data_IF_476346386810
#
_entry.id   IF_476346386810
#
_cell.length_a   1.000
_cell.length_b   1.000
_cell.length_c   1.000
_cell.angle_alpha   90.00
_cell.angle_beta   90.00
_cell.angle_gamma   90.00
#
_symmetry.space_group_name_H-M   'P 1'
#
loop_
_entity.id
_entity.type
_entity.pdbx_description
1 polymer ?
#
# COMPACT_ATOMS: atom_id res chain seq x y z
N UNK A 1 -3.04 8.96 -8.35
CA UNK A 1 -2.65 7.75 -9.43
C UNK A 1 -1.81 7.94 -10.27
N UNK A 2 -1.58 8.98 -11.12
CA UNK A 2 -0.68 9.42 -12.21
C UNK A 2 0.49 8.28 -11.69
N UNK A 3 0.91 9.47 -10.05
CA UNK A 3 2.61 9.12 -9.73
C UNK A 3 2.74 7.36 -9.60
N UNK A 4 1.98 6.70 -8.94
CA UNK A 4 1.92 5.42 -8.96
C UNK A 4 2.17 4.39 -10.00
N UNK A 5 1.46 4.93 -11.06
CA UNK A 5 1.27 4.07 -12.26
C UNK A 5 2.21 4.14 -13.15
N UNK A 6 2.81 5.61 -12.88
CA UNK A 6 4.44 5.66 -13.50
C UNK A 6 5.28 5.10 -12.44
N UNK A 7 5.68 4.96 -11.11
CA UNK A 7 6.56 4.45 -10.26
C UNK A 7 6.58 3.05 -10.23
N UNK A 8 5.73 2.09 -10.69
CA UNK A 8 5.56 0.80 -11.34
C UNK A 8 6.43 0.22 -12.34
N UNK A 9 6.02 0.73 -13.47
CA UNK A 9 6.84 0.95 -14.65
C UNK A 9 8.67 1.16 -14.40
N UNK A 10 8.94 2.47 -13.73
CA UNK A 10 10.56 3.17 -13.53
C UNK A 10 11.07 1.74 -12.81
N UNK A 11 10.34 0.58 -11.77
CA UNK A 11 11.05 -0.14 -10.89
C UNK A 11 11.02 -1.48 -11.85
N UNK A 12 10.60 -1.73 -13.03
CA UNK A 12 10.41 -3.08 -13.49
C UNK A 12 9.32 -3.46 -13.54
N UNK A 13 8.16 -3.32 -12.62
CA UNK A 13 7.19 -4.06 -12.25
C UNK A 13 6.32 -3.92 -13.46
N UNK A 14 6.50 -5.30 -14.03
CA UNK A 14 5.81 -5.48 -15.23
C UNK A 14 3.91 -6.03 -14.78
N UNK A 15 3.88 -6.92 -13.88
CA UNK A 15 2.55 -7.35 -13.23
C UNK A 15 2.16 -6.07 -11.67
N UNK A 16 1.21 -5.16 -12.59
CA UNK A 16 0.87 -4.35 -11.35
C UNK A 16 -0.80 -4.14 -11.08
N UNK A 17 -1.35 -4.07 -10.08
CA UNK A 17 -2.67 -3.74 -10.06
C UNK A 17 -3.36 -2.48 -9.38
N UNK A 18 -4.10 -1.48 -9.53
CA UNK A 18 -4.23 -0.03 -9.18
C UNK A 18 -5.43 -0.54 -8.02
N UNK A 19 -5.45 -0.57 -7.17
CA UNK A 19 -6.41 -0.21 -6.09
C UNK A 19 -7.16 0.65 -5.58
N UNK A 20 -7.84 1.14 -6.24
CA UNK A 20 -9.01 2.55 -5.65
C UNK A 20 -9.72 2.56 -4.37
N UNK A 21 -9.43 2.83 -3.44
CA UNK A 21 -10.48 2.98 -2.76
C UNK A 21 -11.01 4.11 -1.59
N UNK A 22 -11.86 4.32 -2.66
CA UNK A 22 -12.70 5.71 -1.11
C UNK A 22 -13.11 5.10 -0.24
N UNK A 23 -12.47 5.73 1.33
CA UNK A 23 -13.25 4.92 2.40
C UNK A 23 -12.66 5.72 3.12
N UNK A 24 -12.91 6.45 4.26
CA UNK A 24 -12.68 6.93 5.40
C UNK A 24 -11.28 5.78 6.27
N UNK A 25 -10.13 6.32 6.61
CA UNK A 25 -9.35 5.36 7.17
C UNK A 25 -9.95 4.58 8.49
N UNK A 26 -10.80 4.99 8.89
CA UNK A 26 -11.32 4.58 9.94
C UNK A 26 -12.88 3.64 10.01
N UNK A 27 -13.31 3.55 8.65
CA UNK A 27 -14.55 2.59 8.07
C UNK A 27 -14.37 2.28 6.76
N UNK A 28 -14.85 1.06 6.82
CA UNK A 28 -14.65 0.11 5.70
C UNK A 28 -13.91 0.15 4.20
N UNK A 29 -12.81 -0.49 4.73
CA UNK A 29 -11.54 -0.43 3.98
C UNK A 29 -11.69 -2.36 3.13
N UNK A 30 -12.74 -2.69 2.51
CA UNK A 30 -12.99 -3.96 1.88
C UNK A 30 -11.59 -4.55 1.13
N UNK A 31 -11.63 -3.57 0.39
CA UNK A 31 -10.40 -3.61 -0.78
C UNK A 31 -8.72 -3.53 -0.57
N UNK A 32 -8.70 -2.83 0.46
CA UNK A 32 -7.36 -2.83 0.63
C UNK A 32 -7.38 -4.28 2.26
N UNK A 33 -8.20 -4.43 2.76
CA UNK A 33 -8.28 -6.00 3.75
C UNK A 33 -8.24 -7.28 2.71
N UNK A 34 -8.53 -7.00 1.31
CA UNK A 34 -8.69 -8.26 0.42
C UNK A 34 -7.08 -7.89 -0.05
N UNK A 35 -6.66 -7.28 -0.22
CA UNK A 35 -5.01 -7.17 -1.01
C UNK A 35 -4.39 -7.36 0.22
N UNK A 36 -4.38 -6.97 1.43
CA UNK A 36 -3.42 -7.35 2.55
C UNK A 36 -3.74 -9.25 2.61
N UNK A 37 -4.54 -9.67 2.71
CA UNK A 37 -5.08 -10.90 2.71
C UNK A 37 -4.29 -11.58 1.28
N UNK A 38 -4.39 -11.34 0.47
CA UNK A 38 -4.12 -12.03 -0.81
C UNK A 38 -2.18 -12.08 -1.12
N UNK A 39 -1.86 -13.61 -0.90
CA UNK A 39 -0.70 -14.09 -0.82
C UNK A 39 -0.06 -14.04 -1.90
N UNK A 40 -0.62 -13.54 -2.76
CA UNK A 40 0.28 -13.12 -4.95
C UNK A 40 1.05 -11.71 -4.56
N UNK A 41 0.32 -10.67 -3.54
CA UNK A 41 0.85 -9.82 -3.41
C UNK A 41 2.13 -9.62 -2.76
N UNK A 42 2.95 -9.23 -3.60
CA UNK A 42 4.00 -9.25 -2.86
C UNK A 42 4.62 -7.82 -2.17
N UNK A 43 4.09 -6.44 -3.41
CA UNK A 43 4.62 -5.50 -2.79
C UNK A 43 3.26 -4.50 -2.44
N UNK A 44 3.44 -4.08 -1.70
CA UNK A 44 2.33 -2.82 -2.04
C UNK A 44 2.76 -1.27 -1.85
N UNK A 45 2.14 -0.44 -3.27
CA UNK A 45 2.95 0.86 -2.85
C UNK A 45 1.41 1.65 -2.92
N UNK A 46 1.84 2.64 -2.08
CA UNK A 46 1.00 3.74 -1.35
C UNK A 46 1.94 5.33 -1.61
N UNK A 47 0.75 6.26 -2.38
CA UNK A 47 0.82 7.57 -1.98
C UNK A 47 1.56 8.32 -0.56
N UNK A 48 0.59 7.80 -0.02
CA UNK A 48 1.43 8.67 1.92
C UNK A 48 0.85 7.62 3.07
N UNK A 49 1.91 7.92 3.95
CA UNK A 49 1.58 6.98 5.26
C UNK A 49 0.07 6.95 5.64
N UNK A 50 -0.18 8.05 5.82
CA UNK A 50 -1.70 8.41 6.05
C UNK A 50 -2.77 7.59 5.47
N UNK A 51 -2.86 7.52 4.52
CA UNK A 51 -3.59 6.78 3.94
C UNK A 51 -3.95 5.61 4.25
N UNK A 52 -2.70 4.75 4.67
CA UNK A 52 -2.62 3.64 5.01
C UNK A 52 -2.81 3.15 6.69
N UNK A 53 -3.53 3.97 7.87
CA UNK A 53 -3.96 4.38 9.00
C UNK A 53 -3.05 5.59 9.42
N UNK A 54 -3.27 6.19 10.40
CA UNK A 54 -2.65 7.25 11.41
C UNK A 54 -2.40 6.23 12.40
N UNK A 55 -3.00 5.19 12.86
CA UNK A 55 -2.07 4.33 13.59
C UNK A 55 -1.72 2.74 14.16
N UNK A 56 -2.50 2.34 12.95
CA UNK A 56 -2.09 0.90 12.95
C UNK A 56 -0.60 0.58 11.47
N UNK A 57 0.16 2.11 10.79
CA UNK A 57 0.70 1.38 10.15
C UNK A 57 2.26 0.89 10.36
N UNK A 58 2.72 0.82 11.67
CA UNK A 58 3.65 0.37 12.03
C UNK A 58 3.17 -0.99 12.34
N UNK A 59 2.36 -1.87 12.53
CA UNK A 59 1.74 -3.27 12.82
C UNK A 59 1.12 -3.73 11.88
N UNK A 60 1.06 -3.06 10.80
CA UNK A 60 1.29 -3.50 9.12
C UNK A 60 2.49 -4.16 8.23
N UNK A 61 3.30 -2.83 9.13
CA UNK A 61 4.36 -2.99 7.91
C UNK A 61 5.41 -4.00 8.61
N UNK A 62 5.13 -4.27 9.99
CA UNK A 62 6.02 -5.37 10.58
C UNK A 62 5.28 -6.81 10.60
N UNK A 63 4.43 -6.48 10.71
CA UNK A 63 3.52 -8.35 9.66
C UNK A 63 3.58 -8.46 8.57
N UNK A 64 4.02 -7.48 7.57
CA UNK A 64 4.47 -7.78 6.30
C UNK A 64 6.03 -8.22 5.55
N UNK A 65 6.40 -7.48 6.65
CA UNK A 65 7.85 -7.93 6.54
C UNK A 65 8.24 -8.83 7.28
N UNK A 66 7.74 -9.46 8.12
CA UNK A 66 7.27 -10.74 8.55
C UNK A 66 7.25 -11.91 7.94
N UNK A 67 6.26 -11.97 6.77
CA UNK A 67 5.74 -12.71 5.71
C UNK A 67 6.60 -12.26 4.44
N UNK A 68 7.71 -11.61 4.30
CA UNK A 68 8.64 -10.97 3.28
C UNK A 68 8.02 -10.56 2.20
N UNK A 69 7.20 -10.14 2.57
CA UNK A 69 6.24 -8.93 1.99
C UNK A 69 6.93 -7.30 2.03
N UNK A 70 6.61 -6.27 1.55
CA UNK A 70 6.55 -5.02 1.76
C UNK A 70 6.03 -3.96 1.36
N UNK A 71 6.01 -2.82 1.86
CA UNK A 71 5.13 -1.71 1.94
C UNK A 71 6.38 -0.85 1.08
N UNK A 72 5.86 -0.13 0.22
CA UNK A 72 6.48 1.34 -0.32
C UNK A 72 5.59 2.82 -0.95
N UNK A 73 5.91 3.44 0.25
CA UNK A 73 5.37 4.85 0.27
C UNK A 73 6.39 6.28 -0.27
N UNK A 74 5.51 6.59 -1.30
CA UNK A 74 6.39 7.57 -2.19
C UNK A 74 6.49 8.81 -1.92
N UNK A 75 5.21 9.29 -1.16
CA UNK A 75 5.54 10.05 -0.50
C UNK A 75 5.47 10.65 1.09
N UNK A 76 6.67 10.27 1.74
CA UNK A 76 6.81 10.67 3.47
C UNK A 76 6.41 12.22 3.46
N UNK A 77 5.31 12.45 3.37
CA UNK A 77 5.18 14.40 4.21
C UNK A 77 6.09 13.81 5.36
N UNK A 78 7.51 14.31 5.38
CA UNK A 78 8.05 15.74 6.84
C UNK A 78 6.70 16.43 7.16
N UNK A 79 6.06 16.77 7.93
CA UNK A 79 5.13 17.68 8.05
C UNK A 79 4.59 17.75 8.98
#
# INVERSE_FOLDING_TARGET
MERLKAFAPAQGWAEYEVVAEVGSATRKRRRFLQVLADPGVSRIVVEKRHHLNQFGFPLVEAALRASGRRIVVLEDECG
#
